data_IF_575623065548
#
_entry.id   IF_575623065548
#
_cell.length_a   1.000
_cell.length_b   1.000
_cell.length_c   1.000
_cell.angle_alpha   90.00
_cell.angle_beta   90.00
_cell.angle_gamma   90.00
#
_symmetry.space_group_name_H-M   'P 1'
#
loop_
_entity.id
_entity.type
_entity.pdbx_description
1 polymer ?
#
# COMPACT_ATOMS: atom_id res chain seq x y z
N UNK A 1 14.56 38.87 -2.41
CA UNK A 1 15.24 37.49 -1.25
C UNK A 1 14.35 37.05 -0.88
N UNK A 2 13.30 37.42 0.35
CA UNK A 2 13.00 36.98 1.04
C UNK A 2 11.67 35.46 0.10
N UNK A 3 11.10 36.59 -0.79
CA UNK A 3 10.13 35.56 -1.30
C UNK A 3 10.81 34.53 -2.11
N UNK A 4 11.88 34.67 -2.52
CA UNK A 4 12.64 33.59 -3.47
C UNK A 4 12.94 32.56 -2.25
N UNK A 5 13.85 32.64 -0.94
CA UNK A 5 13.76 32.19 -0.34
C UNK A 5 12.77 30.82 0.46
N UNK A 6 11.41 31.22 0.27
CA UNK A 6 9.83 31.28 0.86
C UNK A 6 9.90 30.36 -0.11
N UNK A 7 10.12 30.54 -1.36
CA UNK A 7 9.49 29.45 -2.41
C UNK A 7 10.57 28.50 -2.89
N UNK A 8 11.82 28.73 -2.37
CA UNK A 8 12.99 27.66 -2.57
C UNK A 8 12.58 26.37 -1.53
N UNK A 9 12.36 27.18 -0.04
CA UNK A 9 12.24 26.29 1.12
C UNK A 9 10.89 25.36 0.74
N UNK A 10 9.88 25.80 0.30
CA UNK A 10 8.84 25.38 -0.26
C UNK A 10 9.08 24.11 -1.21
N UNK A 11 9.14 24.40 -2.03
CA UNK A 11 10.20 23.43 -3.26
C UNK A 11 10.83 22.31 -2.86
N UNK A 12 11.81 22.47 -1.52
CA UNK A 12 13.00 21.93 -1.32
C UNK A 12 11.74 20.90 0.15
N UNK A 13 10.56 21.08 0.43
CA UNK A 13 9.93 20.54 1.62
C UNK A 13 9.04 19.50 0.50
N UNK A 14 8.55 20.16 -0.98
CA UNK A 14 7.43 19.11 -1.76
C UNK A 14 8.24 18.20 -1.96
N UNK A 15 9.74 18.56 -2.31
CA UNK A 15 10.80 17.61 -3.13
C UNK A 15 11.18 16.29 -2.24
N UNK A 16 11.93 16.57 -0.82
CA UNK A 16 11.80 15.95 0.16
C UNK A 16 10.86 14.62 0.89
N UNK A 17 9.39 15.52 0.50
CA UNK A 17 8.29 14.56 0.91
C UNK A 17 8.06 13.43 -0.59
N UNK A 18 7.81 13.64 -1.52
CA UNK A 18 7.80 13.32 -2.70
C UNK A 18 8.87 12.22 -2.66
N UNK A 19 9.92 12.56 -2.18
CA UNK A 19 11.36 11.38 -2.43
C UNK A 19 11.27 10.13 -1.00
N UNK A 20 10.67 10.87 0.34
CA UNK A 20 10.57 9.87 1.59
C UNK A 20 8.79 9.00 0.68
N UNK A 21 8.07 9.33 0.29
CA UNK A 21 6.89 8.30 -0.34
C UNK A 21 7.64 7.71 -0.91
N UNK A 22 8.41 7.60 -1.97
CA UNK A 22 8.97 6.66 -3.19
C UNK A 22 9.73 5.90 -2.16
N UNK A 23 10.79 6.43 -1.32
CA UNK A 23 11.39 5.04 -0.51
C UNK A 23 10.36 4.05 0.20
N UNK A 24 9.51 4.76 0.95
CA UNK A 24 8.38 4.37 1.80
C UNK A 24 7.63 2.93 0.82
N UNK A 25 7.53 3.45 -0.68
CA UNK A 25 6.61 2.24 -1.48
C UNK A 25 7.53 1.47 -1.80
N UNK A 26 8.92 1.93 -2.20
CA UNK A 26 9.93 0.96 -2.98
C UNK A 26 10.38 -0.39 -1.66
N UNK A 27 10.62 0.57 -0.34
CA UNK A 27 10.99 -0.39 0.76
C UNK A 27 9.17 -1.65 1.15
N UNK A 28 8.20 -0.77 0.85
CA UNK A 28 6.89 -1.75 1.05
C UNK A 28 7.10 -2.84 -0.10
N UNK A 29 7.43 -2.43 -1.28
CA UNK A 29 7.23 -3.73 -2.48
C UNK A 29 8.64 -4.28 -2.50
N UNK A 30 9.73 -3.74 -1.47
CA UNK A 30 10.91 -4.73 -1.40
C UNK A 30 10.20 -5.80 -0.13
N UNK A 31 9.63 -4.92 0.51
CA UNK A 31 9.22 -6.39 2.07
C UNK A 31 8.53 -7.34 1.29
N UNK A 32 7.02 -7.01 0.32
CA UNK A 32 5.98 -7.83 -0.25
C UNK A 32 7.07 -8.95 -1.33
N UNK A 33 8.43 -8.02 -1.99
CA UNK A 33 8.73 -9.34 -2.91
C UNK A 33 9.66 -9.93 -1.65
N UNK A 34 10.18 -9.78 -0.91
CA UNK A 34 11.16 -10.77 0.15
C UNK A 34 10.16 -11.39 1.14
N UNK A 35 8.60 -11.95 0.85
CA UNK A 35 8.59 -13.64 1.07
C UNK A 35 8.04 -13.19 2.94
N UNK A 36 8.04 -12.00 3.34
CA UNK A 36 8.12 -12.14 4.96
C UNK A 36 6.74 -12.29 5.50
N UNK A 37 5.64 -11.40 4.61
CA UNK A 37 3.75 -11.18 4.88
C UNK A 37 3.28 -12.82 5.36
N UNK A 38 3.07 -13.17 5.91
CA UNK A 38 2.00 -13.95 6.55
C UNK A 38 0.60 -13.59 5.66
N UNK A 39 0.36 -14.72 4.45
CA UNK A 39 -0.50 -14.14 3.46
C UNK A 39 -1.84 -14.29 4.88
N UNK A 40 -1.87 -15.14 5.95
CA UNK A 40 -3.24 -15.58 6.52
C UNK A 40 -3.97 -13.88 7.31
N UNK A 41 -2.79 -12.62 7.12
CA UNK A 41 -3.34 -11.87 7.38
C UNK A 41 -4.67 -11.21 6.58
N UNK A 42 -5.75 -11.09 7.48
CA UNK A 42 -6.88 -10.91 6.04
C UNK A 42 -7.41 -9.21 6.66
N UNK A 43 -7.97 -8.71 5.44
CA UNK A 43 -8.30 -7.31 5.51
C UNK A 43 -9.88 -7.14 5.99
N UNK A 44 -9.94 -6.06 7.49
CA UNK A 44 -11.08 -5.76 7.71
C UNK A 44 -12.26 -5.82 6.12
N UNK A 45 -13.20 -7.11 6.23
CA UNK A 45 -14.07 -6.28 5.06
C UNK A 45 -15.46 -5.32 5.60
N UNK A 46 -15.42 -4.90 7.00
CA UNK A 46 -16.55 -4.21 7.78
C UNK A 46 -16.72 -2.72 6.62
N UNK A 47 -17.99 -2.54 5.67
CA UNK A 47 -18.36 -1.70 5.27
C UNK A 47 -19.08 -1.97 3.98
N UNK A 48 -19.46 -0.30 3.67
CA UNK A 48 -20.71 -1.00 1.92
C UNK A 48 -19.84 -0.06 0.99
N UNK A 49 -18.90 0.35 1.11
CA UNK A 49 -17.78 1.28 0.69
C UNK A 49 -16.98 0.76 -0.67
N UNK A 50 -15.89 1.32 -1.88
CA UNK A 50 -15.63 0.39 -2.28
C UNK A 50 -14.22 -0.15 -1.44
N UNK A 51 -13.79 0.26 -0.36
CA UNK A 51 -13.00 -0.09 0.36
C UNK A 51 -13.05 -1.17 0.96
N UNK A 52 -14.22 -1.60 1.18
CA UNK A 52 -14.72 -2.86 1.67
C UNK A 52 -14.89 -3.93 0.50
N UNK A 53 -15.14 -3.27 -0.57
CA UNK A 53 -14.45 -4.13 -1.98
C UNK A 53 -13.29 -4.35 -2.47
N UNK A 54 -12.48 -3.83 -2.14
CA UNK A 54 -11.32 -3.54 -2.46
C UNK A 54 -10.69 -4.71 -1.32
N UNK A 55 -10.82 -4.78 -0.20
CA UNK A 55 -10.28 -5.53 0.99
C UNK A 55 -11.06 -7.25 0.73
N UNK A 56 -12.58 -8.01 0.44
CA UNK A 56 -12.89 -8.47 -0.04
C UNK A 56 -12.74 -9.52 -1.34
N UNK A 57 -12.01 -8.70 -2.60
CA UNK A 57 -11.29 -8.73 -3.27
C UNK A 57 -9.80 -9.50 -3.09
N UNK A 58 -8.96 -8.66 -1.67
CA UNK A 58 -7.68 -9.07 -1.60
C UNK A 58 -7.39 -10.22 -0.88
N UNK A 59 -8.65 -10.63 0.10
CA UNK A 59 -8.99 -11.76 1.23
C UNK A 59 -9.37 -13.19 0.08
N UNK A 60 -10.17 -12.85 -0.79
CA UNK A 60 -10.28 -13.99 -1.95
C UNK A 60 -8.91 -14.60 -3.09
N UNK A 61 -8.17 -13.27 -3.17
CA UNK A 61 -6.86 -13.68 -3.73
C UNK A 61 -6.04 -14.07 -2.93
N UNK A 62 -5.84 -13.76 -1.63
CA UNK A 62 -4.90 -14.40 -0.40
C UNK A 62 -5.30 -15.90 -0.51
N UNK A 63 -6.50 -16.05 -0.34
CA UNK A 63 -7.01 -17.66 -0.35
C UNK A 63 -6.74 -18.60 -1.38
N UNK A 64 -6.41 -18.07 -2.21
CA UNK A 64 -6.03 -18.57 -3.78
C UNK A 64 -4.49 -18.83 -3.83
N UNK A 65 -3.68 -17.80 -3.24
CA UNK A 65 -2.49 -18.03 -3.07
C UNK A 65 -1.75 -19.19 -1.89
N UNK A 66 -2.62 -19.50 -0.49
CA UNK A 66 -2.66 -19.85 0.23
C UNK A 66 -2.58 -21.59 0.28
N UNK A 67 -3.04 -21.90 -1.05
CA UNK A 67 -3.14 -23.48 -1.65
C UNK A 67 -4.58 -24.22 -1.07
N UNK A 68 -5.66 -23.34 -0.51
CA UNK A 68 -7.02 -24.04 0.09
C UNK A 68 -8.26 -23.51 -0.89
N UNK A 69 -8.61 -24.98 -1.80
CA UNK A 69 -10.09 -25.34 -2.01
C UNK A 69 -10.84 -24.08 -2.63
N UNK A 70 -10.91 -24.07 -4.11
CA UNK A 70 -12.11 -23.72 -4.73
C UNK A 70 -13.69 -23.44 -4.23
N UNK A 71 -14.13 -22.72 -4.06
CA UNK A 71 -15.34 -23.08 -3.51
C UNK A 71 -16.48 -22.68 -5.08
N UNK A 72 -16.17 -22.80 -6.32
CA UNK A 72 -16.83 -22.59 -7.29
C UNK A 72 -17.00 -24.30 -7.80
N UNK A 73 -17.57 -25.23 -7.07
CA UNK A 73 -18.29 -26.24 -7.37
C UNK A 73 -19.86 -25.93 -6.89
#
# INVERSE_FOLDING_TARGET
>A
MILALLSGALVHILIARLLKRLSDIRDAMHNIANGTNDLSQRLPESGNDEVAQIAQAFNAFSDKLSGGDDPAA
#
